data_IF_974035682908
#
_entry.id   IF_974035682908
#
_cell.length_a   1.000
_cell.length_b   1.000
_cell.length_c   1.000
_cell.angle_alpha   90.00
_cell.angle_beta   90.00
_cell.angle_gamma   90.00
#
_symmetry.space_group_name_H-M   'P 1'
#
loop_
_entity.id
_entity.type
_entity.pdbx_description
1 polymer ?
#
# COMPACT_ATOMS: atom_id res chain seq x y z
N UNK A 1 -16.34 -1.02 -11.77
CA UNK A 1 -15.21 -0.40 -12.23
C UNK A 1 -14.16 -1.01 -11.21
N UNK A 2 -12.60 -0.97 -11.32
CA UNK A 2 -11.96 -1.27 -10.45
C UNK A 2 -11.39 0.29 -9.45
N UNK A 3 -10.91 0.05 -8.56
CA UNK A 3 -10.67 0.63 -7.73
C UNK A 3 -9.21 0.46 -7.18
N UNK A 4 -8.11 1.18 -6.45
CA UNK A 4 -7.07 0.95 -6.38
C UNK A 4 -6.88 0.75 -4.95
N UNK A 5 -6.12 -0.18 -4.13
CA UNK A 5 -6.06 -0.54 -2.93
C UNK A 5 -4.87 -0.37 -2.35
N UNK A 6 -4.27 0.39 -0.97
CA UNK A 6 -2.89 0.47 -0.60
C UNK A 6 -3.38 0.85 1.17
N UNK A 7 -1.92 0.53 1.54
CA UNK A 7 -2.05 1.26 3.09
C UNK A 7 -0.89 2.78 2.64
N UNK A 8 -1.69 3.71 3.12
CA UNK A 8 -0.96 5.16 2.78
C UNK A 8 -1.31 5.56 1.12
N UNK A 9 -1.70 4.69 0.65
CA UNK A 9 -1.29 4.49 -1.08
C UNK A 9 -1.46 6.14 -1.75
N UNK A 10 -2.70 6.28 -1.21
CA UNK A 10 -2.82 7.77 -1.57
C UNK A 10 -1.45 8.91 -1.57
N UNK A 11 -1.00 8.45 -0.55
CA UNK A 11 -0.16 10.00 -0.41
C UNK A 11 1.40 9.82 -0.34
N UNK A 12 1.54 7.94 -1.07
CA UNK A 12 3.10 7.84 -1.53
C UNK A 12 2.53 6.72 -2.88
N UNK A 13 2.28 5.77 -2.62
CA UNK A 13 2.37 4.55 -4.01
C UNK A 13 1.95 5.24 -5.27
N UNK A 14 0.64 5.77 -5.16
CA UNK A 14 -0.20 6.27 -6.44
C UNK A 14 0.57 7.58 -6.95
N UNK A 15 1.15 8.35 -6.42
CA UNK A 15 1.87 9.74 -6.81
C UNK A 15 2.83 9.07 -7.49
N UNK A 16 3.54 8.27 -6.80
CA UNK A 16 5.19 7.54 -7.40
C UNK A 16 5.14 7.01 -8.07
N UNK A 17 4.21 6.35 -8.28
CA UNK A 17 3.91 5.57 -9.64
C UNK A 17 3.54 6.22 -11.07
N UNK A 18 2.61 6.89 -10.79
CA UNK A 18 2.22 8.13 -11.80
C UNK A 18 3.55 8.82 -12.47
N UNK A 19 4.40 9.50 -11.16
CA UNK A 19 5.38 10.35 -11.56
C UNK A 19 6.62 9.51 -12.02
N UNK A 20 6.88 8.04 -11.72
CA UNK A 20 7.59 7.25 -12.36
C UNK A 20 7.52 6.77 -14.26
N UNK A 21 6.20 6.71 -13.51
CA UNK A 21 5.50 6.78 -15.29
C UNK A 21 5.67 7.96 -16.27
N UNK A 22 5.35 9.28 -16.15
CA UNK A 22 6.42 10.49 -16.74
C UNK A 22 7.38 10.58 -16.76
N UNK A 23 8.37 10.45 -16.02
CA UNK A 23 9.57 10.12 -16.34
C UNK A 23 10.70 9.32 -17.11
N UNK A 24 9.50 8.43 -17.06
CA UNK A 24 9.86 7.20 -18.37
C UNK A 24 9.36 7.69 -19.68
N UNK A 25 8.86 8.70 -19.56
CA UNK A 25 7.43 8.85 -21.02
C UNK A 25 6.06 8.36 -21.26
N UNK A 26 6.38 7.91 -19.92
CA UNK A 26 4.27 6.79 -20.45
C UNK A 26 3.82 7.53 -20.16
N UNK A 27 2.74 7.63 -20.24
CA UNK A 27 1.21 8.25 -19.93
C UNK A 27 0.55 7.39 -18.85
N UNK A 28 0.88 7.83 -17.56
CA UNK A 28 -0.47 7.36 -16.47
C UNK A 28 -1.47 7.16 -17.12
N UNK A 29 -2.63 5.71 -17.04
CA UNK A 29 -3.65 5.47 -17.38
C UNK A 29 -4.68 6.05 -16.44
N UNK A 30 -6.02 5.89 -16.51
CA UNK A 30 -7.13 6.98 -16.36
C UNK A 30 -7.61 6.01 -14.84
N UNK A 31 -7.11 5.08 -14.64
CA UNK A 31 -6.64 4.67 -12.89
C UNK A 31 -5.92 5.15 -12.18
N UNK A 32 -5.24 5.78 -12.72
CA UNK A 32 -3.84 7.27 -11.69
C UNK A 32 -4.35 8.13 -11.88
N UNK A 33 -4.21 8.99 -10.95
CA UNK A 33 -4.52 10.14 -10.82
C UNK A 33 -3.85 11.55 -11.69
N UNK A 34 -4.28 12.04 -12.93
CA UNK A 34 -3.81 13.08 -13.52
C UNK A 34 -2.49 14.20 -12.86
N UNK A 35 -2.07 14.58 -13.81
CA UNK A 35 -1.70 15.88 -12.89
C UNK A 35 -2.31 17.14 -12.09
N UNK A 36 -3.22 17.45 -12.36
CA UNK A 36 -4.49 18.03 -11.95
C UNK A 36 -5.15 17.50 -10.76
N UNK A 37 -5.32 16.29 -11.21
CA UNK A 37 -6.18 15.60 -9.60
C UNK A 37 -5.57 16.16 -8.30
N UNK A 38 -6.70 16.84 -7.34
CA UNK A 38 -6.53 17.04 -5.98
C UNK A 38 -6.40 15.89 -5.10
N UNK A 39 -5.76 15.79 -3.96
CA UNK A 39 -5.45 14.81 -2.82
C UNK A 39 -6.78 14.09 -2.76
N UNK A 40 -7.85 14.57 -2.31
CA UNK A 40 -9.28 14.47 -2.39
C UNK A 40 -9.94 13.61 -3.54
N UNK A 41 -9.44 13.82 -4.64
CA UNK A 41 -10.19 13.38 -6.08
C UNK A 41 -9.66 11.86 -6.23
N UNK A 42 -8.44 11.58 -5.48
CA UNK A 42 -7.68 10.17 -5.71
C UNK A 42 -8.82 9.01 -5.46
N UNK A 43 -9.09 8.65 -6.07
CA UNK A 43 -10.17 7.36 -6.23
C UNK A 43 -9.59 6.00 -5.69
N UNK A 44 -9.23 5.72 -4.73
CA UNK A 44 -8.71 4.92 -3.99
C UNK A 44 -9.24 4.14 -2.57
N UNK A 45 -9.12 3.16 -2.09
CA UNK A 45 -9.02 2.54 -0.63
C UNK A 45 -7.93 2.64 -0.16
N UNK A 46 -7.44 3.16 0.76
CA UNK A 46 -6.82 3.52 1.87
C UNK A 46 -7.36 3.14 3.60
N UNK A 47 -6.62 1.92 3.46
CA UNK A 47 -6.79 1.74 4.64
C UNK A 47 -5.81 2.57 6.06
N UNK A 48 -5.13 3.24 5.75
CA UNK A 48 -4.83 4.08 6.75
C UNK A 48 -5.98 5.35 7.02
N UNK A 49 -6.88 5.73 5.59
CA UNK A 49 -8.00 6.67 6.18
C UNK A 49 -8.91 5.60 6.49
N UNK A 50 -8.97 4.50 6.24
CA UNK A 50 -10.41 4.05 7.36
C UNK A 50 -9.89 3.77 8.49
N UNK A 51 -8.61 4.07 8.72
CA UNK A 51 -8.17 3.65 10.49
C UNK A 51 -8.25 5.21 11.60
N UNK A 52 -8.65 6.18 10.36
CA UNK A 52 -8.12 7.69 11.08
C UNK A 52 -9.27 7.83 12.16
N UNK A 53 -10.78 7.23 11.76
CA UNK A 53 -11.78 7.53 12.77
C UNK A 53 -11.76 9.03 13.20
N UNK A 54 -11.77 10.11 11.61
CA UNK A 54 -11.96 11.63 12.03
C UNK A 54 -10.62 12.26 12.35
N UNK A 55 -9.57 11.71 12.85
CA UNK A 55 -8.03 11.70 13.54
C UNK A 55 -7.16 12.41 12.06
N UNK A 56 -6.67 13.27 11.81
CA UNK A 56 -5.79 13.66 10.85
C UNK A 56 -4.52 12.93 11.25
N UNK A 57 -4.00 12.68 12.43
CA UNK A 57 -2.91 12.32 13.52
C UNK A 57 -2.37 11.39 13.39
N UNK A 58 -3.90 10.10 12.78
CA UNK A 58 -3.51 9.00 13.23
C UNK A 58 -1.76 8.12 12.04
N UNK A 59 -1.10 8.19 13.49
CA UNK A 59 0.03 7.07 13.54
C UNK A 59 -0.05 5.91 13.26
N UNK A 60 -0.67 5.41 12.43
CA UNK A 60 -0.87 3.65 12.01
C UNK A 60 -0.31 3.08 10.96
N UNK A 61 0.81 2.36 11.81
CA UNK A 61 1.38 1.01 9.98
C UNK A 61 0.40 0.04 9.93
N UNK A 62 0.64 -0.49 8.81
CA UNK A 62 -0.19 -1.54 8.43
C UNK A 62 -0.43 -2.66 9.19
N UNK A 63 1.00 -2.99 10.16
CA UNK A 63 1.19 -3.63 11.34
C UNK A 63 0.41 -3.35 11.96
N UNK A 64 0.75 -2.33 13.01
CA UNK A 64 -0.12 -1.98 14.28
C UNK A 64 -1.41 -2.12 13.90
N UNK A 65 -2.38 -1.95 12.68
CA UNK A 65 -3.69 -2.35 12.35
C UNK A 65 -3.59 -3.55 12.03
N UNK A 66 -3.14 -4.61 11.69
CA UNK A 66 -3.12 -5.76 11.99
C UNK A 66 -2.70 -6.82 13.40
N UNK A 67 -1.92 -5.90 14.51
CA UNK A 67 -1.56 -6.05 15.76
C UNK A 67 -3.24 -6.08 16.64
N UNK A 68 -3.66 -4.58 16.11
CA UNK A 68 -5.23 -4.25 16.99
C UNK A 68 -6.38 -5.01 16.42
N UNK A 69 -6.13 -5.45 15.26
CA UNK A 69 -7.50 -6.71 14.54
C UNK A 69 -7.22 -7.81 13.81
N UNK A 70 -6.22 -8.53 15.09
CA UNK A 70 -5.62 -9.74 15.06
C UNK A 70 -5.35 -10.63 13.68
N UNK A 71 -5.28 -9.49 12.86
CA UNK A 71 -4.51 -10.03 11.38
C UNK A 71 -3.13 -10.37 11.43
N UNK A 72 -3.03 -11.61 10.75
CA UNK A 72 -1.42 -12.05 10.77
C UNK A 72 -0.67 -10.89 9.46
N UNK A 73 0.31 -10.49 10.30
CA UNK A 73 1.31 -9.41 9.48
C UNK A 73 2.32 -10.26 8.60
N UNK A 74 3.00 -9.30 7.75
CA UNK A 74 3.93 -10.42 6.80
C UNK A 74 5.46 -9.61 7.35
N UNK A 75 5.45 -9.23 8.51
CA UNK A 75 6.84 -8.81 9.32
C UNK A 75 7.53 -10.17 9.54
N UNK A 76 7.00 -11.50 9.58
CA UNK A 76 7.86 -12.29 9.95
C UNK A 76 8.49 -13.35 8.59
N UNK A 77 8.16 -12.14 7.57
CA UNK A 77 8.93 -13.19 6.19
C UNK A 77 10.88 -12.57 6.15
N UNK A 78 11.23 -13.64 5.49
CA UNK A 78 12.64 -13.22 5.11
C UNK A 78 13.34 -12.13 4.86
N UNK A 79 12.50 -11.28 3.93
CA UNK A 79 12.58 -9.85 3.57
C UNK A 79 11.19 -9.65 3.91
N UNK A 80 11.66 -7.73 4.24
CA UNK A 80 10.79 -7.23 4.54
C UNK A 80 11.13 -5.82 4.20
N UNK A 81 10.09 -4.92 4.41
CA UNK A 81 9.91 -3.21 3.73
C UNK A 81 11.60 -2.68 3.78
N UNK A 82 11.83 -2.55 4.66
CA UNK A 82 12.73 -1.71 4.65
C UNK A 82 14.16 -2.42 4.93
N UNK A 83 14.26 -3.63 4.12
CA UNK A 83 15.39 -4.73 3.68
C UNK A 83 15.17 -4.77 2.03
N UNK A 84 13.93 -4.21 1.63
CA UNK A 84 14.02 -4.05 0.07
C UNK A 84 15.46 -4.52 -0.65
N UNK A 85 15.82 -3.16 -0.27
CA UNK A 85 17.01 -2.07 -1.33
C UNK A 85 18.16 -2.96 -1.24
N UNK A 86 18.07 -3.60 0.56
CA UNK A 86 19.63 -4.17 0.47
C UNK A 86 19.30 -6.16 -0.01
N UNK A 87 18.41 -6.67 -0.44
CA UNK A 87 17.58 -7.85 -0.86
C UNK A 87 18.25 -7.69 -2.36
N UNK A 88 17.31 -6.62 -2.91
CA UNK A 88 17.61 -6.52 -4.33
C UNK A 88 18.77 -6.06 -5.09
N UNK A 89 19.86 -4.97 -4.43
CA UNK A 89 20.77 -4.80 -4.79
C UNK A 89 22.17 -5.83 -4.39
N UNK A 90 22.13 -5.90 -2.97
CA UNK A 90 23.27 -6.66 -2.49
C UNK A 90 23.65 -8.49 -2.15
N UNK A 91 22.07 -8.58 -2.25
CA UNK A 91 21.59 -10.11 -2.23
C UNK A 91 21.09 -10.63 -3.42
N UNK A 92 20.47 -9.78 -4.41
CA UNK A 92 19.75 -10.94 -5.03
C UNK A 92 18.45 -11.69 -5.17
N UNK A 93 17.73 -11.37 -4.11
CA UNK A 93 16.66 -12.01 -3.27
C UNK A 93 15.87 -11.77 -4.13
N UNK A 94 15.52 -11.56 -5.53
CA UNK A 94 14.24 -11.20 -5.98
C UNK A 94 13.16 -12.35 -5.83
N UNK A 95 13.37 -13.21 -5.64
CA UNK A 95 11.97 -14.07 -5.24
C UNK A 95 11.77 -13.78 -3.89
N UNK A 96 12.22 -13.64 -3.04
CA UNK A 96 11.73 -13.57 -1.52
C UNK A 96 11.60 -12.06 -1.72
N UNK A 97 11.73 -10.96 -2.59
CA UNK A 97 10.92 -9.68 -2.32
C UNK A 97 9.72 -9.73 -2.96
N UNK A 98 9.37 -10.76 -4.13
CA UNK A 98 7.78 -11.19 -4.94
C UNK A 98 7.25 -11.67 -3.63
N UNK A 99 7.60 -12.72 -2.69
CA UNK A 99 6.99 -13.44 -1.77
C UNK A 99 6.23 -12.09 -0.86
N UNK A 100 7.63 -11.15 -0.42
CA UNK A 100 7.15 -10.37 0.47
C UNK A 100 5.68 -9.34 -0.01
N UNK A 101 6.09 -8.78 -1.47
CA UNK A 101 5.42 -8.51 -2.11
C UNK A 101 3.99 -8.57 -1.80
N UNK A 102 3.63 -10.31 -2.06
CA UNK A 102 2.58 -10.81 -2.50
C UNK A 102 1.77 -11.02 -0.83
N UNK A 103 2.65 -11.10 -0.16
CA UNK A 103 1.99 -11.33 1.56
C UNK A 103 1.75 -10.14 1.70
N UNK A 104 2.38 -9.00 1.48
CA UNK A 104 1.87 -7.42 2.07
C UNK A 104 0.76 -7.62 0.98
N UNK A 105 -0.04 -7.68 -0.05
CA UNK A 105 -1.33 -7.87 -0.57
C UNK A 105 -2.64 -8.51 0.05
N UNK A 106 -1.77 -9.55 0.24
CA UNK A 106 -2.86 -10.94 0.96
C UNK A 106 -3.24 -10.02 2.51
N UNK A 107 -2.22 -9.69 3.38
CA UNK A 107 -2.57 -8.56 4.57
C UNK A 107 -3.43 -7.84 4.24
N UNK A 108 -3.24 -6.87 3.49
CA UNK A 108 -4.18 -5.58 2.83
C UNK A 108 -5.63 -6.34 2.71
N UNK A 109 -5.44 -7.03 2.39
CA UNK A 109 -6.89 -7.81 1.56
C UNK A 109 -7.64 -8.58 2.70
N UNK A 110 -7.06 -9.42 3.60
CA UNK A 110 -7.71 -8.97 5.00
C UNK A 110 -7.74 -8.69 5.98
N UNK A 111 -6.89 -7.39 5.70
CA UNK A 111 -7.26 -5.93 7.18
C UNK A 111 -8.99 -5.46 6.56
N UNK A 112 -8.75 -5.28 4.57
CA UNK A 112 -10.18 -4.69 4.39
C UNK A 112 -11.26 -5.55 4.79
N UNK A 113 -11.07 -6.83 4.42
CA UNK A 113 -12.10 -7.98 4.77
C UNK A 113 -12.81 -7.42 6.14
N UNK A 114 -11.66 -7.54 6.93
CA UNK A 114 -12.21 -7.21 8.48
C UNK A 114 -12.76 -5.89 9.18
N UNK A 115 -12.45 -5.17 8.22
CA UNK A 115 -13.13 -3.87 8.73
C UNK A 115 -14.72 -4.18 7.78
N UNK A 116 -15.07 -4.80 6.51
CA UNK A 116 -16.37 -4.97 5.96
C UNK A 116 -16.94 -6.12 7.10
N UNK A 117 -16.44 -6.69 7.35
CA UNK A 117 -17.14 -8.06 8.67
C UNK A 117 -18.12 -7.18 9.55
N UNK A 118 -17.18 -6.37 10.19
CA UNK A 118 -17.92 -5.61 11.21
C UNK A 118 -19.28 -4.25 11.08
N UNK A 119 -19.65 -5.30 10.07
CA UNK A 119 -21.20 -4.13 9.14
C UNK A 119 -22.07 -5.23 9.88
#
# INVERSE_FOLDING_TARGET
GFYLCGHNAKGFDIPVLAKRMVMNGLLPPPILPSHDTKPWEIKALDTKELWQFGSFNSIGSLELMCICMGVESSKNMEVVGNKVHEAYWEKQQIEQIKEYCEKDVEVLINVVRKFYELK
#
